data_IF_637397464323
#
_entry.id   IF_637397464323
#
_cell.length_a   1.000
_cell.length_b   1.000
_cell.length_c   1.000
_cell.angle_alpha   90.00
_cell.angle_beta   90.00
_cell.angle_gamma   90.00
#
_symmetry.space_group_name_H-M   'P 1'
#
loop_
_entity.id
_entity.type
_entity.pdbx_description
1 polymer ?
#
# COMPACT_ATOMS: atom_id res chain seq x y z
N UNK A 1 9.05 -20.30 32.49
CA UNK A 1 8.58 -19.98 31.07
C UNK A 1 9.10 -18.47 31.14
N UNK A 2 10.34 -18.13 30.06
CA UNK A 2 10.77 -16.74 30.05
C UNK A 2 9.84 -16.08 28.96
N UNK A 3 9.12 -15.01 28.51
CA UNK A 3 9.22 -14.55 27.86
C UNK A 3 9.65 -13.50 26.90
N UNK A 4 10.99 -13.59 27.43
CA UNK A 4 11.64 -12.63 27.01
C UNK A 4 13.36 -12.95 26.32
N UNK A 5 14.08 -12.39 25.17
CA UNK A 5 15.52 -13.34 24.84
C UNK A 5 16.01 -12.34 25.86
N UNK A 6 17.02 -13.01 26.53
CA UNK A 6 18.04 -12.37 27.31
C UNK A 6 19.62 -13.36 26.56
N UNK A 7 20.81 -12.68 27.08
CA UNK A 7 22.42 -13.19 26.73
C UNK A 7 22.86 -13.73 27.93
N UNK A 8 21.95 -15.33 28.47
CA UNK A 8 22.87 -15.56 29.82
C UNK A 8 24.36 -15.13 29.74
N UNK A 9 24.77 -14.31 31.13
CA UNK A 9 26.18 -14.51 31.61
C UNK A 9 26.93 -13.11 30.52
N UNK A 10 26.01 -12.07 29.94
CA UNK A 10 26.60 -11.52 29.06
C UNK A 10 26.20 -9.64 29.55
N UNK A 11 26.92 -9.15 29.63
CA UNK A 11 26.71 -8.10 30.69
C UNK A 11 26.05 -6.88 29.10
N UNK A 12 25.35 -6.02 29.33
CA UNK A 12 24.85 -5.10 28.05
C UNK A 12 26.40 -3.74 27.97
N UNK A 13 26.86 -3.67 26.68
CA UNK A 13 27.81 -3.13 26.87
C UNK A 13 27.79 -2.27 24.76
N UNK A 14 26.86 -1.49 25.16
CA UNK A 14 26.27 -0.81 23.89
C UNK A 14 27.59 0.00 22.95
N UNK A 15 27.30 0.13 21.80
CA UNK A 15 28.68 1.00 20.86
C UNK A 15 28.67 2.41 20.81
N UNK A 16 27.40 3.04 21.85
CA UNK A 16 27.40 4.09 21.86
C UNK A 16 27.37 4.73 23.42
N UNK A 17 28.03 6.29 24.23
CA UNK A 17 27.52 5.87 25.59
C UNK A 17 26.79 6.31 26.18
N UNK A 18 26.40 6.00 27.23
CA UNK A 18 25.14 5.65 27.76
C UNK A 18 25.69 5.75 29.55
N UNK A 19 25.13 6.76 30.25
CA UNK A 19 25.69 6.96 31.58
C UNK A 19 24.47 6.62 32.29
N UNK A 20 25.24 6.04 33.42
CA UNK A 20 24.81 5.24 34.48
C UNK A 20 23.88 4.18 34.11
N UNK A 21 23.75 3.30 33.05
CA UNK A 21 22.68 2.24 32.98
C UNK A 21 23.52 1.19 32.86
N UNK A 22 23.28 0.14 34.28
CA UNK A 22 23.80 -1.11 33.91
C UNK A 22 22.46 -2.36 34.01
N UNK A 23 22.75 -3.58 32.62
CA UNK A 23 21.51 -4.06 32.89
C UNK A 23 22.83 -5.66 32.75
N UNK A 24 22.28 -6.30 33.30
CA UNK A 24 22.28 -8.04 33.11
C UNK A 24 21.55 -9.05 33.89
N UNK A 25 21.12 -10.00 32.99
CA UNK A 25 21.80 -10.12 31.61
C UNK A 25 21.34 -9.40 30.18
N UNK A 26 22.15 -8.70 29.94
CA UNK A 26 21.81 -7.97 28.43
C UNK A 26 20.93 -8.65 27.89
N UNK A 27 19.53 -8.18 27.18
CA UNK A 27 18.62 -8.35 26.63
C UNK A 27 18.64 -8.26 25.11
N UNK A 28 18.20 -9.06 24.14
CA UNK A 28 18.13 -9.07 22.75
C UNK A 28 17.00 -7.99 22.66
N UNK A 29 17.70 -7.26 21.56
CA UNK A 29 17.35 -6.01 21.27
C UNK A 29 16.01 -6.21 19.87
N UNK A 30 14.50 -5.56 20.24
CA UNK A 30 13.23 -5.92 19.34
C UNK A 30 14.09 -6.46 17.85
N UNK A 31 14.63 -5.74 17.24
CA UNK A 31 14.99 -5.95 16.16
C UNK A 31 16.14 -7.02 15.55
N UNK A 32 15.86 -8.36 16.54
CA UNK A 32 16.69 -9.41 16.58
C UNK A 32 18.39 -9.00 16.82
N UNK A 33 18.29 -7.93 17.39
CA UNK A 33 19.88 -8.29 17.75
C UNK A 33 20.90 -9.27 18.86
N UNK A 34 21.14 -10.45 18.51
CA UNK A 34 21.37 -11.48 19.20
C UNK A 34 22.81 -11.08 20.10
N UNK A 35 23.17 -9.82 20.51
CA UNK A 35 24.64 -9.07 21.09
C UNK A 35 24.45 -8.61 22.13
N UNK A 36 25.23 -8.17 22.64
CA UNK A 36 25.12 -7.46 24.43
C UNK A 36 25.92 -6.13 23.94
N UNK A 37 26.11 -5.93 22.81
CA UNK A 37 26.64 -4.72 21.83
C UNK A 37 26.13 -4.14 20.83
N UNK A 38 24.66 -3.47 20.72
CA UNK A 38 23.88 -2.75 19.66
C UNK A 38 24.22 -1.33 19.88
N UNK A 39 24.00 -1.09 18.27
CA UNK A 39 24.02 0.08 18.10
C UNK A 39 23.57 1.06 18.53
N UNK A 40 23.59 2.08 18.16
CA UNK A 40 22.74 3.28 18.59
C UNK A 40 21.03 3.62 17.37
N UNK A 41 21.31 3.37 16.60
CA UNK A 41 20.53 2.80 15.42
C UNK A 41 19.63 0.83 15.90
N UNK A 42 20.40 0.19 16.73
CA UNK A 42 19.59 -1.06 17.24
C UNK A 42 18.22 -0.47 18.47
N UNK A 43 17.25 -1.41 18.50
CA UNK A 43 15.99 -0.95 19.12
C UNK A 43 16.41 -1.27 20.76
N UNK A 44 17.27 -0.64 21.04
CA UNK A 44 18.41 -1.25 22.31
C UNK A 44 17.15 -1.01 23.45
N UNK A 45 15.99 0.07 23.62
CA UNK A 45 15.13 -0.10 24.19
C UNK A 45 14.30 -0.85 24.76
N UNK A 46 14.03 -1.89 23.93
CA UNK A 46 13.40 -2.51 23.68
C UNK A 46 13.60 -3.96 23.76
N UNK A 47 13.13 -4.90 24.31
CA UNK A 47 13.25 -6.43 24.57
C UNK A 47 12.75 -7.54 23.30
N UNK A 48 13.16 -8.22 22.57
CA UNK A 48 12.66 -9.64 21.80
C UNK A 48 11.89 -10.03 22.94
N UNK A 49 10.46 -10.53 22.54
CA UNK A 49 9.53 -11.82 22.88
C UNK A 49 9.69 -12.78 22.11
N UNK A 50 9.97 -13.76 23.08
CA UNK A 50 10.00 -15.45 23.12
C UNK A 50 9.14 -16.03 22.62
N UNK A 51 8.70 -16.20 20.92
CA UNK A 51 8.08 -17.14 21.28
C UNK A 51 8.15 -18.50 20.76
N UNK A 52 9.34 -18.82 21.21
CA UNK A 52 9.51 -20.37 21.20
C UNK A 52 10.56 -21.01 20.42
N UNK A 53 11.40 -19.92 19.40
CA UNK A 53 12.67 -19.92 18.46
C UNK A 53 13.73 -19.93 19.03
N UNK A 54 14.96 -20.85 18.76
CA UNK A 54 15.87 -20.52 19.24
C UNK A 54 16.82 -19.80 18.39
N UNK A 55 17.23 -18.56 17.97
CA UNK A 55 17.95 -17.83 16.87
C UNK A 55 19.14 -18.37 16.97
N UNK A 56 20.01 -18.97 17.68
CA UNK A 56 21.31 -19.00 18.26
C UNK A 56 21.51 -20.45 17.89
N UNK A 57 20.69 -21.14 17.99
CA UNK A 57 20.94 -23.39 17.79
C UNK A 57 20.28 -23.33 16.10
N UNK A 58 20.61 -22.49 14.95
CA UNK A 58 19.53 -23.26 13.99
C UNK A 58 18.22 -22.82 13.95
N UNK A 59 17.62 -22.16 14.61
CA UNK A 59 16.07 -21.87 14.61
C UNK A 59 15.46 -22.99 15.11
N UNK A 60 15.78 -23.61 15.79
CA UNK A 60 14.85 -24.76 16.58
C UNK A 60 13.66 -23.86 17.05
N UNK A 61 12.95 -24.72 16.63
CA UNK A 61 11.49 -24.66 17.05
C UNK A 61 10.92 -25.38 18.29
N UNK A 62 10.35 -24.77 19.17
CA UNK A 62 10.00 -25.19 20.48
C UNK A 62 8.42 -24.64 21.00
N UNK A 63 7.88 -25.27 20.25
CA UNK A 63 6.15 -25.03 19.96
C UNK A 63 5.19 -26.08 20.96
N UNK A 64 5.56 -26.90 21.05
CA UNK A 64 5.26 -27.96 21.69
C UNK A 64 6.14 -28.65 23.03
N UNK A 65 5.11 -27.83 24.92
CA UNK A 65 3.90 -27.33 25.12
C UNK A 65 4.16 -25.79 24.47
N UNK A 66 2.92 -25.23 24.22
CA UNK A 66 3.34 -24.30 23.29
C UNK A 66 3.30 -23.33 24.01
N UNK A 67 3.94 -21.68 23.59
CA UNK A 67 5.02 -20.69 24.44
C UNK A 67 4.09 -19.81 25.46
N UNK A 68 4.21 -19.67 26.42
CA UNK A 68 3.50 -18.85 27.62
C UNK A 68 3.53 -17.51 27.31
N UNK A 69 3.94 -16.93 26.23
CA UNK A 69 4.10 -15.62 25.17
C UNK A 69 2.89 -15.30 24.50
N UNK A 70 2.72 -17.19 23.82
CA UNK A 70 1.40 -17.05 22.46
C UNK A 70 0.38 -16.80 23.58
N UNK A 71 0.13 -17.86 24.82
CA UNK A 71 -1.44 -17.22 25.49
C UNK A 71 -1.59 -16.43 26.23
N UNK A 72 -0.48 -15.40 26.55
CA UNK A 72 -0.33 -13.80 26.55
C UNK A 72 -0.92 -12.73 25.39
N UNK A 73 -0.26 -13.11 23.93
CA UNK A 73 -0.59 -12.79 23.17
C UNK A 73 -2.15 -12.57 22.45
N UNK A 74 -2.58 -14.05 22.57
CA UNK A 74 -3.68 -13.75 22.38
C UNK A 74 -4.75 -13.56 23.27
N UNK A 75 -4.60 -13.23 24.60
CA UNK A 75 -5.61 -13.02 26.03
C UNK A 75 -5.14 -11.27 25.69
N UNK A 76 -4.31 -10.87 25.00
CA UNK A 76 -4.23 -9.34 24.51
C UNK A 76 -4.99 -8.95 23.11
N UNK A 77 -5.06 -9.88 22.35
CA UNK A 77 -6.00 -9.91 20.97
C UNK A 77 -7.40 -10.62 21.45
N UNK A 78 -7.97 -11.00 22.29
CA UNK A 78 -9.29 -11.38 22.19
C UNK A 78 -9.52 -10.30 23.78
N UNK A 79 -8.95 -9.73 24.42
CA UNK A 79 -9.05 -8.49 24.61
C UNK A 79 -10.02 -7.38 24.13
N UNK A 80 -9.06 -6.85 22.65
CA UNK A 80 -9.59 -6.28 22.00
C UNK A 80 -10.43 -5.73 21.29
N UNK A 81 -10.47 -7.78 20.76
CA UNK A 81 -11.66 -7.99 19.98
C UNK A 81 -12.96 -7.79 20.76
N UNK A 82 -13.27 -8.07 21.73
CA UNK A 82 -14.03 -7.72 22.95
C UNK A 82 -14.68 -6.91 22.91
N UNK A 83 -13.73 -5.29 22.66
CA UNK A 83 -14.02 -4.40 22.34
C UNK A 83 -14.93 -3.55 21.02
N UNK A 84 -15.04 -4.88 20.11
CA UNK A 84 -15.57 -4.81 19.06
C UNK A 84 -14.99 -3.79 17.69
N UNK A 85 -13.77 -4.08 17.83
CA UNK A 85 -12.64 -3.59 16.94
C UNK A 85 -12.83 -4.29 15.48
N UNK A 86 -12.77 -3.70 14.73
CA UNK A 86 -12.91 -4.28 13.16
C UNK A 86 -11.73 -5.15 12.69
N UNK A 87 -10.14 -4.61 13.28
CA UNK A 87 -9.32 -5.89 12.99
C UNK A 87 -8.20 -5.08 13.27
N UNK A 88 -6.69 -6.05 13.38
CA UNK A 88 -5.28 -5.44 13.79
C UNK A 88 -4.43 -5.24 12.60
N UNK A 89 -3.43 -3.80 12.81
CA UNK A 89 -2.16 -3.90 12.29
C UNK A 89 -1.45 -4.46 13.00
N UNK A 90 -0.36 -5.09 12.20
CA UNK A 90 0.78 -6.65 12.72
C UNK A 90 1.88 -5.75 12.49
N UNK A 91 2.26 -5.09 13.26
CA UNK A 91 3.82 -4.32 13.28
C UNK A 91 4.66 -5.83 13.09
N UNK A 92 5.36 -5.37 12.11
CA UNK A 92 7.18 -6.07 11.83
C UNK A 92 6.52 -7.54 12.21
N UNK A 93 5.42 -8.17 11.30
CA UNK A 93 4.98 -9.59 11.72
C UNK A 93 5.25 -10.78 11.24
N UNK A 94 6.51 -10.50 9.89
CA UNK A 94 7.17 -11.50 9.88
C UNK A 94 8.35 -11.48 10.77
N UNK A 95 8.52 -10.67 11.75
CA UNK A 95 9.62 -11.37 12.96
C UNK A 95 9.31 -12.04 13.88
N UNK A 96 7.66 -12.52 13.54
CA UNK A 96 7.09 -13.18 15.15
C UNK A 96 6.98 -14.77 14.00
N UNK A 97 7.00 -15.43 14.51
CA UNK A 97 6.74 -17.11 14.08
C UNK A 97 5.13 -17.38 13.30
N UNK A 98 5.28 -17.57 11.87
CA UNK A 98 4.07 -18.08 10.76
C UNK A 98 2.87 -19.13 11.98
N UNK A 99 3.64 -19.78 12.61
CA UNK A 99 2.97 -21.21 13.29
C UNK A 99 1.93 -20.33 14.23
N UNK A 100 2.38 -18.93 14.70
CA UNK A 100 2.02 -18.05 15.96
C UNK A 100 1.15 -17.35 15.39
N UNK A 101 0.85 -16.90 14.51
CA UNK A 101 -0.59 -16.04 13.91
C UNK A 101 -1.37 -17.81 13.33
N UNK A 102 -0.89 -18.40 12.62
CA UNK A 102 -1.86 -19.61 12.26
C UNK A 102 -2.98 -20.11 13.88
N UNK A 103 -1.69 -20.04 15.01
CA UNK A 103 -2.69 -20.96 15.93
C UNK A 103 -3.31 -19.11 16.56
N UNK A 104 -3.20 -18.27 16.96
CA UNK A 104 -3.79 -17.13 17.32
C UNK A 104 -5.13 -16.63 16.49
N UNK A 105 -4.84 -16.49 15.16
CA UNK A 105 -6.10 -15.95 14.51
C UNK A 105 -6.78 -17.12 14.26
N UNK A 106 -6.66 -18.28 14.18
CA UNK A 106 -7.72 -19.27 14.01
C UNK A 106 -8.54 -19.16 15.12
N UNK A 107 -7.71 -19.17 17.00
CA UNK A 107 -8.59 -19.38 18.02
C UNK A 107 -9.58 -17.42 18.22
N UNK A 108 -9.05 -16.72 17.38
CA UNK A 108 -9.66 -15.41 17.41
C UNK A 108 -11.09 -15.39 16.54
N UNK A 109 -10.57 -15.47 15.11
CA UNK A 109 -11.59 -15.40 14.27
C UNK A 109 -12.85 -16.67 14.70
N UNK A 110 -12.37 -17.91 15.21
CA UNK A 110 -13.69 -18.80 15.65
C UNK A 110 -14.12 -17.93 16.61
N UNK A 111 -14.10 -17.21 17.59
CA UNK A 111 -15.23 -15.96 18.47
C UNK A 111 -15.46 -15.08 17.79
N UNK A 112 -14.89 -14.14 16.64
CA UNK A 112 -14.83 -12.87 15.94
C UNK A 112 -14.66 -12.88 14.72
N UNK A 113 -15.83 -13.48 13.54
CA UNK A 113 -15.21 -14.15 12.41
C UNK A 113 -15.15 -13.01 11.28
N UNK A 114 -15.56 -11.94 12.07
CA UNK A 114 -15.42 -10.58 10.92
C UNK A 114 -14.14 -9.95 11.48
N UNK A 115 -13.31 -10.10 12.30
CA UNK A 115 -12.24 -9.50 12.57
C UNK A 115 -11.07 -9.91 11.65
N UNK A 116 -10.20 -8.87 10.92
CA UNK A 116 -9.39 -8.89 9.99
C UNK A 116 -8.17 -8.46 10.48
N UNK A 117 -6.81 -9.17 10.14
CA UNK A 117 -5.56 -8.72 10.23
C UNK A 117 -4.77 -8.37 9.24
N UNK A 118 -4.16 -7.37 9.30
CA UNK A 118 -3.51 -6.34 8.44
C UNK A 118 -2.11 -6.59 8.52
N UNK A 119 -0.70 -7.01 8.07
CA UNK A 119 0.48 -7.37 8.82
C UNK A 119 1.31 -6.51 7.31
N UNK A 120 2.34 -5.74 8.61
CA UNK A 120 3.86 -5.54 8.23
C UNK A 120 4.45 -6.77 7.39
N UNK A 121 4.94 -7.45 6.37
CA UNK A 121 5.65 -8.57 5.87
C UNK A 121 6.47 -7.83 4.85
N UNK A 122 7.47 -7.60 4.68
CA UNK A 122 8.49 -7.07 3.57
C UNK A 122 9.11 -8.29 2.64
N UNK A 123 9.30 -9.49 3.33
CA UNK A 123 10.12 -10.52 2.40
C UNK A 123 8.94 -11.21 1.31
N UNK A 124 8.74 -10.73 -0.18
CA UNK A 124 8.00 -11.11 -0.74
C UNK A 124 8.06 -12.93 -0.75
N UNK A 125 8.84 -13.64 -0.82
CA UNK A 125 9.12 -14.92 -0.34
C UNK A 125 8.25 -15.54 0.77
N UNK A 126 8.21 -14.89 1.51
CA UNK A 126 6.48 -15.25 2.57
C UNK A 126 5.47 -14.69 2.29
N UNK A 127 5.17 -14.05 1.76
CA UNK A 127 3.53 -13.55 1.46
C UNK A 127 2.46 -14.60 1.30
N UNK A 128 3.05 -16.06 0.50
CA UNK A 128 2.17 -16.77 0.68
C UNK A 128 2.28 -17.52 1.76
N UNK A 129 3.47 -17.30 2.50
CA UNK A 129 3.08 -18.41 3.68
C UNK A 129 2.04 -17.46 4.96
N UNK A 130 2.30 -16.40 5.13
CA UNK A 130 1.74 -15.53 6.06
C UNK A 130 0.22 -15.54 5.26
N UNK A 131 -0.08 -15.58 4.18
CA UNK A 131 -1.85 -15.42 4.00
C UNK A 131 -2.16 -16.51 4.44
N UNK A 132 -1.59 -17.94 3.86
CA UNK A 132 -2.23 -18.86 3.26
C UNK A 132 -1.91 -19.53 4.83
N UNK A 133 -0.62 -20.10 5.70
CA UNK A 133 -0.57 -20.73 6.72
C UNK A 133 -0.58 -19.39 7.65
N UNK A 134 0.02 -18.40 8.04
CA UNK A 134 -0.25 -17.44 9.12
C UNK A 134 -2.13 -17.04 9.35
N UNK A 135 -2.59 -16.88 7.95
CA UNK A 135 -4.17 -16.15 7.80
C UNK A 135 -4.30 -15.46 8.07
N UNK A 136 -3.35 -14.22 7.64
CA UNK A 136 -3.63 -13.05 7.34
C UNK A 136 -4.05 -12.68 6.65
N UNK A 137 -5.33 -11.70 6.59
CA UNK A 137 -6.20 -11.42 5.41
C UNK A 137 -5.58 -10.80 4.61
N UNK A 138 -4.87 -9.42 4.79
CA UNK A 138 -3.96 -8.39 4.51
C UNK A 138 -2.41 -7.89 4.64
N UNK A 139 -1.69 -8.25 3.97
CA UNK A 139 -0.04 -7.72 3.76
C UNK A 139 -0.02 -6.37 3.18
N UNK A 140 1.04 -5.57 3.80
CA UNK A 140 1.68 -3.80 2.76
C UNK A 140 2.42 -4.34 1.36
N UNK A 141 1.65 -4.26 0.53
CA UNK A 141 2.39 -4.60 -0.83
C UNK A 141 3.43 -3.28 -1.02
N UNK A 142 4.77 -2.93 0.44
CA UNK A 142 5.69 -2.22 0.14
C UNK A 142 6.73 -2.46 -0.67
N UNK A 143 7.04 -3.75 -0.88
CA UNK A 143 8.63 -4.28 -1.41
C UNK A 143 8.32 -4.38 -3.11
N UNK A 144 6.88 -4.43 -3.33
CA UNK A 144 6.50 -4.30 -5.10
C UNK A 144 5.74 -3.18 -5.55
N UNK A 145 4.91 -3.08 -5.02
CA UNK A 145 3.91 -1.76 -6.25
C UNK A 145 4.47 -0.96 -5.45
N UNK A 146 4.70 -0.19 -4.21
CA UNK A 146 4.45 0.79 -3.27
C UNK A 146 6.37 1.31 -3.66
N UNK A 147 7.58 0.33 -4.03
CA UNK A 147 8.61 1.08 -4.02
C UNK A 147 9.09 1.43 -5.84
N UNK A 148 7.95 0.88 -6.84
CA UNK A 148 8.27 0.60 -7.80
C UNK A 148 7.76 2.42 -8.03
N UNK A 149 6.57 2.09 -7.80
CA UNK A 149 5.48 3.24 -8.24
C UNK A 149 6.06 5.17 -7.73
N UNK A 150 6.81 5.07 -6.34
CA UNK A 150 7.71 5.75 -6.21
C UNK A 150 9.05 5.79 -6.58
N UNK A 151 9.95 5.14 -7.27
CA UNK A 151 11.14 5.25 -8.30
C UNK A 151 10.00 5.64 -9.47
N UNK A 152 8.98 5.26 -9.95
CA UNK A 152 8.58 6.11 -11.30
C UNK A 152 8.13 7.42 -11.31
N UNK A 153 7.32 7.88 -10.16
CA UNK A 153 7.42 8.94 -9.91
C UNK A 153 8.46 9.65 -10.14
N UNK A 154 9.30 9.24 -8.98
CA UNK A 154 10.81 10.02 -9.05
C UNK A 154 12.00 9.70 -10.70
N UNK A 155 11.36 9.24 -11.02
CA UNK A 155 12.12 9.55 -13.02
C UNK A 155 13.05 8.19 -13.00
N UNK A 156 13.09 6.98 -11.57
CA UNK A 156 14.10 6.10 -11.39
C UNK A 156 13.56 4.88 -12.53
N UNK A 157 12.46 4.48 -12.62
CA UNK A 157 11.93 3.50 -13.23
C UNK A 157 10.97 4.20 -14.45
N UNK A 158 10.67 2.49 -15.32
CA UNK A 158 9.90 2.86 -16.24
C UNK A 158 8.19 1.91 -15.59
N UNK A 159 7.25 2.65 -15.89
CA UNK A 159 5.83 2.10 -15.65
C UNK A 159 5.48 1.26 -16.32
N UNK A 160 6.20 0.67 -17.35
CA UNK A 160 6.20 -0.72 -18.15
C UNK A 160 6.28 -1.94 -16.83
N UNK A 161 6.91 -1.30 -15.91
CA UNK A 161 7.48 -2.43 -14.73
C UNK A 161 6.15 -2.87 -13.61
N UNK A 162 5.34 -1.80 -14.05
CA UNK A 162 3.82 -2.20 -13.41
C UNK A 162 3.47 -3.53 -13.61
N UNK A 163 3.89 -3.77 -15.17
CA UNK A 163 3.00 -5.57 -15.42
C UNK A 163 3.92 -6.37 -14.47
N UNK A 164 5.07 -6.29 -14.66
CA UNK A 164 6.29 -7.03 -13.54
C UNK A 164 5.92 -7.21 -11.86
N UNK A 165 5.21 -6.33 -11.39
CA UNK A 165 5.04 -6.32 -10.21
C UNK A 165 3.50 -6.64 -9.78
N UNK A 166 2.82 -6.70 -10.62
CA UNK A 166 1.68 -7.20 -10.54
C UNK A 166 1.67 -8.47 -10.84
N UNK A 167 2.00 -8.88 -11.43
CA UNK A 167 2.47 -10.80 -12.07
C UNK A 167 2.93 -11.34 -10.84
N UNK A 168 3.67 -10.59 -10.18
CA UNK A 168 5.02 -11.19 -9.00
C UNK A 168 3.87 -11.72 -7.94
N UNK A 169 2.78 -11.15 -7.77
CA UNK A 169 1.80 -11.26 -7.31
C UNK A 169 0.47 -12.00 -7.35
N UNK A 170 0.53 -12.81 -8.38
CA UNK A 170 -0.70 -13.83 -9.39
C UNK A 170 -1.16 -14.35 -8.13
N UNK A 171 -2.85 -14.59 -7.65
CA UNK A 171 -3.23 -14.74 -6.81
C UNK A 171 -2.81 -15.03 -5.88
N UNK A 172 -2.32 -13.70 -5.32
CA UNK A 172 -2.83 -13.33 -3.79
C UNK A 172 -2.91 -11.60 -4.31
N UNK A 173 -2.53 -11.14 -5.33
CA UNK A 173 -3.01 -9.66 -5.33
C UNK A 173 -4.30 -8.83 -4.88
N UNK A 174 -5.20 -9.45 -4.52
CA UNK A 174 -6.13 -8.88 -3.43
C UNK A 174 -6.17 -9.16 -1.69
N UNK A 175 -4.96 -10.00 -1.66
CA UNK A 175 -4.59 -9.45 -0.58
C UNK A 175 -3.82 -8.32 0.13
N UNK A 176 -3.08 -7.80 -1.27
CA UNK A 176 -2.20 -7.21 -0.80
C UNK A 176 -2.36 -5.50 -0.71
N UNK A 177 -2.28 -4.88 0.22
CA UNK A 177 -3.14 -3.50 0.82
C UNK A 177 -1.87 -2.48 0.32
N UNK A 178 -2.62 -1.86 -0.67
CA UNK A 178 -1.87 -0.73 -1.54
C UNK A 178 -1.98 0.59 -0.84
N UNK A 179 -0.71 1.35 -0.80
CA UNK A 179 -0.77 2.52 -0.02
C UNK A 179 0.19 3.18 -0.71
N UNK A 180 0.74 5.03 -0.76
CA UNK A 180 1.68 5.53 -1.26
C UNK A 180 2.07 5.97 -0.18
N UNK A 181 1.73 6.36 0.90
CA UNK A 181 2.01 6.93 2.50
C UNK A 181 2.43 5.71 3.36
N UNK A 182 2.77 6.13 4.52
CA UNK A 182 2.59 5.74 5.68
C UNK A 182 3.55 6.48 7.02
N UNK A 183 3.36 6.25 8.21
CA UNK A 183 3.92 6.70 9.01
C UNK A 183 5.89 6.53 8.99
N UNK A 184 6.24 5.50 8.59
CA UNK A 184 7.79 5.02 8.12
C UNK A 184 8.09 5.48 6.70
N UNK A 185 7.17 6.00 5.94
CA UNK A 185 8.02 6.29 4.63
C UNK A 185 7.73 7.96 4.40
N UNK A 186 8.27 8.47 3.55
CA UNK A 186 8.40 10.37 3.32
C UNK A 186 7.33 10.39 2.30
N UNK A 187 6.73 11.60 3.19
CA UNK A 187 5.57 12.11 2.65
C UNK A 187 5.59 12.04 1.22
N UNK A 188 4.73 12.48 -0.05
CA UNK A 188 4.98 12.58 -1.48
C UNK A 188 5.32 14.03 -1.66
N UNK A 189 4.99 14.64 -0.91
CA UNK A 189 5.35 16.34 -1.01
C UNK A 189 6.27 16.64 -0.40
N UNK A 190 7.32 15.80 -0.09
CA UNK A 190 8.26 16.39 0.61
C UNK A 190 9.65 16.45 -0.45
N UNK A 191 10.47 16.93 -0.24
CA UNK A 191 11.79 17.36 -1.03
C UNK A 191 12.71 15.47 -1.00
N UNK A 192 12.11 14.80 0.07
CA UNK A 192 12.66 13.67 0.31
C UNK A 192 11.83 12.68 -0.73
N UNK A 193 10.69 12.87 -1.95
CA UNK A 193 9.52 12.07 -2.33
C UNK A 193 9.62 12.66 -3.81
N UNK A 194 8.53 13.42 -4.05
CA UNK A 194 8.37 13.92 -5.45
C UNK A 194 8.23 15.42 -5.08
N UNK A 195 8.51 16.04 -4.05
CA UNK A 195 8.46 17.36 -3.73
C UNK A 195 7.30 18.34 -3.98
N UNK A 196 5.63 17.54 -4.43
CA UNK A 196 4.99 17.97 -4.98
C UNK A 196 3.78 16.78 -4.94
N UNK A 197 2.60 17.12 -4.28
CA UNK A 197 2.03 16.02 -4.22
C UNK A 197 1.04 15.45 -5.16
N UNK A 198 0.94 16.80 -6.17
CA UNK A 198 0.16 16.27 -7.40
C UNK A 198 0.88 15.33 -8.33
N UNK A 199 2.00 15.21 -8.45
CA UNK A 199 2.48 14.20 -9.07
C UNK A 199 2.34 12.62 -8.86
N UNK A 200 1.61 12.60 -7.94
CA UNK A 200 1.33 10.89 -7.59
C UNK A 200 0.11 10.76 -7.98
N UNK A 201 -0.66 11.34 -8.56
CA UNK A 201 -2.19 10.95 -9.08
C UNK A 201 -1.85 9.87 -10.13
N UNK A 202 -1.04 9.78 -10.92
CA UNK A 202 -0.89 8.25 -12.05
C UNK A 202 -1.04 6.90 -11.12
N UNK A 203 -0.19 7.20 -10.01
CA UNK A 203 0.26 6.02 -9.38
C UNK A 203 -0.63 5.65 -7.95
N UNK A 204 -1.81 7.13 -7.69
CA UNK A 204 -2.88 6.47 -6.88
C UNK A 204 -4.25 6.03 -7.71
N UNK A 205 -3.96 6.43 -8.94
CA UNK A 205 -5.13 5.72 -10.07
C UNK A 205 -4.90 4.30 -10.29
N UNK A 206 -3.23 4.00 -10.46
CA UNK A 206 -2.34 2.49 -10.92
C UNK A 206 -3.29 1.93 -8.92
N UNK A 207 -2.87 2.60 -8.14
CA UNK A 207 -3.24 1.96 -6.46
C UNK A 207 -4.65 1.42 -6.25
N UNK A 208 -5.35 2.43 -6.57
CA UNK A 208 -6.82 2.53 -6.20
C UNK A 208 -7.25 1.49 -7.36
N UNK A 209 -7.55 1.08 -8.49
CA UNK A 209 -7.68 0.58 -9.40
C UNK A 209 -7.39 -0.66 -10.48
N UNK A 210 -5.92 -0.66 -9.37
CA UNK A 210 -5.19 -2.39 -10.88
C UNK A 210 -5.91 -3.76 -10.24
N UNK A 211 -6.19 -3.26 -8.97
CA UNK A 211 -6.20 -4.83 -8.70
C UNK A 211 -8.22 -4.65 -7.90
N UNK A 212 -8.42 -5.32 -6.68
CA UNK A 212 -9.30 -5.73 -5.69
C UNK A 212 -8.85 -5.07 -4.59
N UNK A 213 -7.86 -5.13 -4.49
CA UNK A 213 -7.44 -4.83 -2.97
C UNK A 213 -7.50 -3.81 -2.70
N UNK A 214 -7.62 -3.50 -0.73
CA UNK A 214 -7.88 -1.98 -0.41
C UNK A 214 -6.99 -1.31 -0.42
N UNK A 215 -6.85 -0.14 -0.37
CA UNK A 215 -6.35 1.09 -0.60
C UNK A 215 -5.92 1.58 0.86
N UNK A 216 -4.86 2.01 1.54
CA UNK A 216 -4.26 2.28 2.18
C UNK A 216 -4.27 3.98 2.55
N UNK A 217 -4.92 4.79 3.19
CA UNK A 217 -5.08 6.56 2.83
C UNK A 217 -4.43 7.03 4.58
N UNK A 218 -3.16 7.63 4.08
CA UNK A 218 -2.71 8.11 5.29
C UNK A 218 -3.25 9.46 5.60
N UNK A 219 -2.95 9.51 6.64
CA UNK A 219 -4.09 11.17 7.34
C UNK A 219 -2.88 12.39 7.00
N UNK A 220 -3.45 12.74 6.16
CA UNK A 220 -2.66 14.23 5.85
C UNK A 220 -2.24 13.88 4.02
N UNK A 221 -2.34 12.77 3.80
CA UNK A 221 -1.98 12.65 1.78
C UNK A 221 -2.87 13.08 0.94
N UNK A 222 -4.36 13.09 1.69
CA UNK A 222 -5.54 13.91 0.45
C UNK A 222 -5.28 15.44 0.56
N UNK A 223 -4.15 15.75 1.82
CA UNK A 223 -4.14 17.79 1.86
C UNK A 223 -2.83 18.12 1.10
N UNK A 224 -1.96 17.08 1.22
CA UNK A 224 -0.68 17.60 0.22
C UNK A 224 0.75 17.65 1.60
N UNK A 225 0.15 17.33 2.59
CA UNK A 225 1.36 17.14 3.87
C UNK A 225 2.80 17.20 3.20
N UNK A 226 3.50 17.78 4.08
CA UNK A 226 4.87 17.59 3.41
C UNK A 226 6.02 16.61 4.13
N UNK A 227 5.82 17.21 5.56
CA UNK A 227 6.77 16.55 6.83
C UNK A 227 7.95 16.74 6.44
N UNK A 228 7.98 18.36 6.18
CA UNK A 228 9.16 19.36 6.10
C UNK A 228 8.68 20.21 7.25
N UNK A 229 8.44 20.33 8.26
CA UNK A 229 8.43 21.46 9.52
C UNK A 229 9.28 20.82 10.94
N UNK A 230 9.18 21.08 11.91
CA UNK A 230 9.28 20.35 12.90
C UNK A 230 8.36 18.88 13.24
N UNK A 231 7.79 18.36 12.88
CA UNK A 231 6.56 17.27 13.00
C UNK A 231 7.35 15.85 12.68
N UNK A 232 8.35 15.71 12.32
CA UNK A 232 9.52 14.48 11.52
C UNK A 232 9.50 13.50 12.56
N UNK A 233 9.68 12.59 12.54
CA UNK A 233 10.20 11.24 13.07
C UNK A 233 11.54 11.75 13.68
N UNK A 234 12.33 12.21 12.89
CA UNK A 234 14.12 13.13 13.22
C UNK A 234 14.20 13.95 13.10
N UNK A 235 13.09 15.08 12.76
CA UNK A 235 13.40 16.29 12.14
C UNK A 235 13.40 16.60 11.01
N UNK A 236 13.69 17.29 10.15
CA UNK A 236 13.62 17.59 8.47
C UNK A 236 13.72 16.52 7.63
N UNK A 237 12.97 15.18 8.05
CA UNK A 237 13.29 14.15 7.20
C UNK A 237 11.86 13.71 6.45
N UNK A 238 10.63 14.49 5.87
CA UNK A 238 9.81 14.03 5.12
C UNK A 238 9.16 13.30 5.48
N UNK A 239 8.88 13.12 7.09
CA UNK A 239 7.88 12.02 7.73
C UNK A 239 7.32 12.71 8.62
N UNK A 240 6.38 12.36 9.17
CA UNK A 240 5.51 12.78 9.99
C UNK A 240 4.96 11.71 11.54
N UNK A 241 5.42 11.84 12.66
CA UNK A 241 5.24 11.18 13.44
C UNK A 241 3.84 10.55 13.72
N UNK A 242 3.25 9.12 14.22
CA UNK A 242 2.34 9.58 14.76
C UNK A 242 1.87 9.15 16.17
N UNK A 243 2.74 10.12 17.08
CA UNK A 243 3.03 10.32 18.21
C UNK A 243 2.14 11.67 18.88
N UNK A 244 2.83 12.61 17.54
CA UNK A 244 1.68 14.18 18.35
C UNK A 244 1.37 14.75 16.76
N UNK A 245 0.36 13.65 16.02
CA UNK A 245 0.08 14.11 14.87
C UNK A 245 -0.84 15.22 14.70
N UNK A 246 -1.42 15.95 16.34
CA UNK A 246 -2.24 17.24 16.41
C UNK A 246 -0.90 18.43 16.38
N UNK A 247 0.21 17.71 15.88
CA UNK A 247 1.43 19.04 15.93
C UNK A 247 1.41 19.29 14.63
N UNK A 248 0.60 18.09 13.11
CA UNK A 248 0.87 18.54 11.77
C UNK A 248 -0.20 19.78 11.55
N UNK A 249 0.04 20.60 11.17
CA UNK A 249 -0.53 21.75 10.72
C UNK A 249 -1.76 21.25 9.66
N UNK A 250 -1.54 20.83 8.44
CA UNK A 250 -2.48 20.38 7.64
C UNK A 250 -4.07 19.68 8.43
N UNK A 251 -3.66 18.76 9.14
CA UNK A 251 -4.33 18.25 9.77
C UNK A 251 -5.39 19.00 10.71
N UNK A 252 -4.64 20.42 11.37
CA UNK A 252 -5.28 21.03 12.54
C UNK A 252 -6.12 22.08 11.38
N UNK A 253 -5.13 22.62 10.26
CA UNK A 253 -6.67 23.29 9.04
C UNK A 253 -7.95 22.53 8.68
N UNK A 254 -7.31 21.16 8.59
CA UNK A 254 -8.47 20.29 7.93
C UNK A 254 -9.73 20.08 9.41
N UNK A 255 -9.23 19.69 10.77
CA UNK A 255 -10.11 19.68 11.83
C UNK A 255 -10.65 20.91 12.15
N UNK A 256 -9.92 22.02 12.18
CA UNK A 256 -10.53 23.62 12.38
C UNK A 256 -11.63 23.63 13.66
N UNK A 257 -10.72 23.18 14.79
CA UNK A 257 -11.61 22.84 16.36
C UNK A 257 -12.43 21.85 15.82
N UNK A 258 -12.66 20.57 15.27
CA UNK A 258 -13.45 19.84 15.02
C UNK A 258 -15.09 20.56 13.85
N UNK A 259 -14.82 21.44 13.52
CA UNK A 259 -15.35 21.88 12.62
C UNK A 259 -15.79 21.02 11.13
N UNK A 260 -14.69 20.34 11.01
CA UNK A 260 -14.45 20.13 9.58
C UNK A 260 -14.61 20.79 8.00
N UNK A 261 -14.57 21.65 8.51
CA UNK A 261 -15.60 22.89 6.84
C UNK A 261 -14.57 23.18 6.16
N UNK A 262 -13.38 22.88 6.08
CA UNK A 262 -12.62 23.06 4.95
C UNK A 262 -12.08 24.81 4.94
N UNK A 263 -12.50 25.60 6.38
CA UNK A 263 -11.88 26.86 5.93
C UNK A 263 -10.75 27.79 5.94
N UNK A 264 -10.01 26.53 6.47
CA UNK A 264 -8.61 26.80 6.80
C UNK A 264 -8.01 26.46 5.68
N UNK A 265 -8.08 25.05 4.96
CA UNK A 265 -7.53 25.16 3.90
C UNK A 265 -7.34 26.01 2.39
N UNK A 266 -5.93 26.28 2.06
CA UNK A 266 -5.70 26.43 0.50
C UNK A 266 -6.94 25.83 -0.38
N UNK A 267 -7.45 26.46 -1.38
CA UNK A 267 -8.15 25.83 -2.80
C UNK A 267 -7.61 24.87 -2.97
N UNK A 268 -6.05 24.37 -3.41
CA UNK A 268 -5.28 23.71 -3.94
C UNK A 268 -5.27 22.68 -2.76
N UNK A 269 -5.17 22.68 -1.69
CA UNK A 269 -5.21 21.83 -0.62
C UNK A 269 -6.89 20.81 -0.83
N UNK A 270 -8.11 21.78 -0.79
CA UNK A 270 -9.34 21.35 -0.91
C UNK A 270 -9.61 20.48 -2.47
N UNK A 271 -8.89 20.93 -3.41
CA UNK A 271 -8.99 20.45 -5.08
C UNK A 271 -8.49 19.08 -5.25
N UNK A 272 -7.16 19.09 -4.07
CA UNK A 272 -6.68 17.75 -4.37
C UNK A 272 -7.26 16.51 -3.04
N UNK A 273 -7.99 17.10 -1.79
CA UNK A 273 -8.84 16.51 -1.56
C UNK A 273 -10.22 15.87 -2.20
N UNK A 274 -10.46 16.59 -2.95
CA UNK A 274 -11.97 16.23 -3.80
C UNK A 274 -11.27 15.43 -4.93
N UNK A 275 -10.19 15.25 -5.34
CA UNK A 275 -9.21 14.48 -5.73
C UNK A 275 -9.62 13.02 -5.82
N UNK A 276 -9.01 13.35 -4.60
CA UNK A 276 -8.83 11.90 -3.77
C UNK A 276 -9.87 11.17 -3.32
N UNK A 277 -11.03 12.43 -2.48
CA UNK A 277 -12.41 11.53 -2.29
C UNK A 277 -12.89 11.51 -3.96
N UNK A 278 -13.18 11.57 -5.09
CA UNK A 278 -13.66 10.89 -6.10
C UNK A 278 -12.83 9.46 -6.30
N UNK A 279 -11.60 9.58 -6.13
CA UNK A 279 -11.10 8.34 -6.63
C UNK A 279 -11.23 7.04 -5.91
N UNK A 280 -11.25 7.55 -4.41
CA UNK A 280 -11.37 6.13 -3.48
C UNK A 280 -12.34 6.04 -3.23
N UNK A 281 -14.08 7.40 -3.57
CA UNK A 281 -15.21 6.36 -3.84
C UNK A 281 -15.76 5.92 -5.20
N UNK A 282 -14.67 5.78 -6.30
CA UNK A 282 -14.93 5.22 -7.97
C UNK A 282 -14.36 4.00 -7.11
N UNK A 283 -13.22 3.91 -6.71
CA UNK A 283 -12.35 2.33 -6.39
C UNK A 283 -13.62 1.19 -5.28
N UNK A 284 -14.32 1.90 -4.60
CA UNK A 284 -15.41 1.84 -4.06
C UNK A 284 -16.72 1.45 -4.54
N UNK A 285 -17.17 1.79 -5.24
CA UNK A 285 -18.63 2.11 -5.99
C UNK A 285 -18.76 1.75 -7.26
N UNK A 286 -17.78 1.73 -8.47
CA UNK A 286 -17.61 1.24 -9.75
C UNK A 286 -17.27 0.10 -9.61
N UNK A 287 -18.40 -1.28 -9.93
CA UNK A 287 -17.85 -2.56 -10.31
C UNK A 287 -16.96 -2.71 -10.92
N UNK A 288 -16.83 -2.84 -12.17
CA UNK A 288 -16.00 -3.07 -12.90
C UNK A 288 -14.57 -2.99 -11.90
N UNK A 289 -14.43 -1.69 -11.05
CA UNK A 289 -12.68 -1.72 -10.30
C UNK A 289 -13.06 -2.58 -9.04
N UNK A 290 -14.14 -2.22 -8.06
CA UNK A 290 -14.57 -2.94 -7.15
C UNK A 290 -14.42 -4.79 -7.40
N UNK A 291 -15.55 -5.23 -8.27
CA UNK A 291 -15.38 -6.96 -8.29
C UNK A 291 -14.59 -7.25 -9.66
N UNK A 292 -14.15 -6.72 -10.52
CA UNK A 292 -14.13 -6.80 -12.33
C UNK A 292 -13.03 -7.54 -12.61
N UNK A 293 -12.62 -8.07 -13.50
CA UNK A 293 -11.37 -8.50 -13.96
C UNK A 293 -10.76 -7.63 -14.16
N UNK A 294 -8.83 -7.63 -14.23
CA UNK A 294 -8.22 -6.64 -14.81
C UNK A 294 -7.65 -7.51 -16.07
N UNK A 295 -7.19 -6.47 -17.37
CA UNK A 295 -6.34 -7.07 -18.31
C UNK A 295 -5.41 -5.80 -18.91
N UNK A 296 -4.28 -6.12 -18.27
CA UNK A 296 -3.19 -5.38 -18.88
C UNK A 296 -2.81 -5.21 -20.88
N UNK A 297 -2.78 -3.97 -20.82
CA UNK A 297 -2.50 -3.72 -22.09
C UNK A 297 -0.95 -3.47 -22.43
N UNK A 298 -0.17 -2.98 -21.48
CA UNK A 298 1.43 -2.40 -21.32
C UNK A 298 1.76 -3.28 -22.97
N UNK A 299 1.65 -4.92 -23.06
CA UNK A 299 2.34 -5.57 -24.09
C UNK A 299 1.90 -5.13 -25.25
N UNK A 300 0.79 -4.87 -25.31
CA UNK A 300 0.07 -4.38 -26.85
C UNK A 300 0.22 -3.09 -27.49
N UNK A 301 1.02 -2.29 -26.44
CA UNK A 301 1.29 -1.19 -26.61
C UNK A 301 2.94 -0.98 -26.37
N UNK A 302 3.81 -1.76 -26.10
CA UNK A 302 5.51 -1.39 -25.65
C UNK A 302 5.71 -1.10 -26.91
N UNK A 303 5.58 -1.19 -27.90
CA UNK A 303 6.33 -0.93 -29.68
C UNK A 303 4.90 -0.10 -30.29
N UNK A 304 3.87 0.33 -29.72
CA UNK A 304 3.15 1.71 -29.93
C UNK A 304 3.81 2.70 -30.22
N UNK A 305 4.31 3.44 -31.05
CA UNK A 305 5.03 4.82 -31.53
C UNK A 305 4.29 5.77 -30.66
N UNK A 306 2.84 6.13 -30.49
CA UNK A 306 2.19 7.18 -30.09
C UNK A 306 1.73 6.82 -28.55
N UNK A 307 3.06 5.88 -27.92
CA UNK A 307 2.53 5.34 -26.44
C UNK A 307 4.16 5.43 -25.99
N UNK A 308 4.13 5.86 -24.93
CA UNK A 308 5.46 5.68 -24.41
C UNK A 308 5.54 4.87 -23.13
N UNK A 309 5.79 3.66 -23.26
CA UNK A 309 5.44 2.68 -22.08
C UNK A 309 6.71 2.99 -20.81
N UNK A 310 7.37 3.39 -21.27
CA UNK A 310 8.31 4.34 -19.98
C UNK A 310 7.05 4.73 -19.02
N UNK A 311 6.51 6.09 -19.32
CA UNK A 311 5.86 7.08 -18.79
C UNK A 311 4.19 6.58 -18.99
N UNK A 312 3.91 5.99 -19.47
CA UNK A 312 2.16 5.33 -19.69
C UNK A 312 1.72 3.98 -19.00
N UNK A 313 0.51 3.75 -18.84
CA UNK A 313 0.33 2.48 -18.33
C UNK A 313 -0.81 2.38 -18.80
N UNK A 314 -1.62 1.53 -19.43
CA UNK A 314 -2.92 1.24 -19.67
C UNK A 314 -3.30 -0.14 -19.22
N UNK A 315 -4.67 -0.24 -18.87
CA UNK A 315 -4.88 -1.58 -18.50
C UNK A 315 -7.11 -1.16 -18.57
N UNK A 316 -7.00 -2.60 -18.52
CA UNK A 316 -9.26 -2.92 -19.22
C UNK A 316 -9.68 -3.42 -17.45
N UNK A 317 -10.44 -2.60 -16.58
CA UNK A 317 -11.33 -3.50 -15.75
C UNK A 317 -12.84 -4.07 -16.29
N UNK A 318 -12.98 -4.31 -15.88
CA UNK A 318 -14.89 -5.33 -16.96
C UNK A 318 -15.56 -6.38 -15.53
N UNK A 319 -16.51 -5.86 -15.14
CA UNK A 319 -17.61 -6.41 -14.82
C UNK A 319 -18.80 -6.39 -15.15
N UNK A 320 -19.43 -7.70 -15.86
CA UNK A 320 -20.67 -7.41 -16.24
C UNK A 320 -20.69 -6.86 -17.69
N UNK A 321 -21.19 -5.78 -17.54
CA UNK A 321 -21.43 -4.78 -18.84
C UNK A 321 -20.69 -3.55 -18.49
N UNK A 322 -20.26 -3.61 -17.35
CA UNK A 322 -19.18 -2.10 -16.95
C UNK A 322 -18.01 -2.04 -17.57
N UNK A 323 -17.81 -1.71 -18.30
CA UNK A 323 -15.99 -1.85 -18.62
C UNK A 323 -15.47 -0.42 -18.88
N UNK A 324 -14.07 -0.45 -18.17
CA UNK A 324 -13.89 0.60 -18.12
C UNK A 324 -12.17 0.22 -19.17
N UNK A 325 -11.58 1.15 -19.48
CA UNK A 325 -9.99 1.59 -19.95
C UNK A 325 -9.72 2.53 -19.10
N UNK A 326 -8.59 2.49 -18.45
CA UNK A 326 -7.56 3.47 -17.54
C UNK A 326 -6.52 3.17 -18.06
N UNK A 327 -6.17 4.58 -18.17
CA UNK A 327 -4.48 5.00 -18.66
C UNK A 327 -3.97 6.05 -17.84
N UNK A 328 -2.49 5.80 -17.68
CA UNK A 328 -1.87 6.75 -16.56
C UNK A 328 -1.17 7.46 -17.28
N UNK A 329 -0.12 8.81 -17.13
CA UNK A 329 0.43 9.41 -17.65
C UNK A 329 1.74 9.67 -16.68
N UNK A 330 2.54 9.45 -15.95
CA UNK A 330 3.56 9.64 -14.95
C UNK A 330 4.67 10.81 -16.16
N UNK A 331 4.47 11.78 -17.39
CA UNK A 331 5.51 12.31 -17.78
C UNK A 331 5.08 13.54 -17.36
N UNK A 332 5.72 14.69 -16.81
CA UNK A 332 5.77 15.99 -16.97
C UNK A 332 4.97 17.10 -17.88
N UNK A 333 4.15 16.68 -18.91
CA UNK A 333 4.00 17.00 -20.06
C UNK A 333 2.51 16.25 -20.51
N UNK A 334 1.82 17.06 -20.80
CA UNK A 334 0.39 16.58 -21.12
C UNK A 334 0.54 16.12 -22.43
N UNK A 335 0.30 14.73 -22.76
CA UNK A 335 0.15 13.36 -24.08
C UNK A 335 -0.87 13.00 -24.65
N UNK A 336 -0.65 13.01 -25.99
CA UNK A 336 -2.07 12.38 -27.04
C UNK A 336 -1.46 11.07 -27.21
N UNK A 337 -2.05 9.99 -27.05
CA UNK A 337 -1.53 8.99 -26.45
C UNK A 337 -2.64 8.29 -27.55
N UNK A 338 -2.15 7.09 -28.32
CA UNK A 338 -2.96 6.25 -28.93
C UNK A 338 -2.88 4.21 -28.16
N UNK A 339 -3.92 3.96 -27.50
CA UNK A 339 -4.37 2.74 -27.00
C UNK A 339 -4.92 1.57 -27.62
N UNK A 340 -4.47 0.60 -27.92
CA UNK A 340 -4.09 -0.57 -28.92
C UNK A 340 -4.77 -1.73 -27.98
N UNK A 341 -5.72 -1.85 -28.04
CA UNK A 341 -6.97 -3.00 -26.74
C UNK A 341 -6.34 -4.62 -28.11
N UNK A 342 -5.96 -5.48 -27.93
CA UNK A 342 -5.80 -6.85 -29.02
C UNK A 342 -6.60 -7.56 -28.97
N UNK A 343 -6.88 -8.48 -29.74
CA UNK A 343 -8.23 -9.72 -29.96
C UNK A 343 -8.41 -10.25 -28.69
N UNK A 344 -6.96 -10.90 -27.75
CA UNK A 344 -6.73 -11.71 -26.58
C UNK A 344 -7.88 -10.72 -25.16
N UNK A 345 -7.33 -9.90 -25.79
CA UNK A 345 -8.64 -9.14 -24.39
C UNK A 345 -9.53 -8.99 -24.66
N UNK A 346 -10.12 -9.08 -26.12
CA UNK A 346 -11.79 -9.23 -26.50
C UNK A 346 -12.00 -10.68 -25.90
N UNK A 347 -11.55 -11.57 -26.21
CA UNK A 347 -11.46 -12.83 -25.98
C UNK A 347 -11.71 -13.14 -24.29
N UNK A 348 -10.62 -12.60 -23.49
CA UNK A 348 -10.64 -12.83 -22.12
C UNK A 348 -11.57 -12.55 -21.51
N UNK A 349 -12.30 -10.88 -21.68
CA UNK A 349 -12.92 -10.54 -21.12
C UNK A 349 -14.24 -10.31 -21.82
N UNK A 350 -14.31 -11.46 -22.48
CA UNK A 350 -15.62 -11.11 -23.73
C UNK A 350 -17.05 -10.02 -24.08
N UNK A 351 -15.64 -9.36 -25.04
CA UNK A 351 -16.17 -8.40 -24.98
C UNK A 351 -16.68 -7.80 -26.84
N UNK A 352 -17.37 -7.55 -27.43
CA UNK A 352 -17.92 -7.36 -28.16
C UNK A 352 -17.55 -6.13 -29.23
N UNK A 353 -17.10 -6.18 -30.38
CA UNK A 353 -16.97 -5.19 -31.63
C UNK A 353 -18.33 -4.62 -31.37
N UNK A 354 -18.26 -2.98 -31.41
CA UNK A 354 -18.50 -2.21 -31.53
C UNK A 354 -18.20 -1.15 -32.81
N UNK A 355 -19.42 -0.77 -33.79
CA UNK A 355 -19.09 0.39 -34.81
C UNK A 355 -18.83 1.60 -33.95
N UNK A 356 -19.31 2.12 -33.16
CA UNK A 356 -20.18 3.28 -31.90
C UNK A 356 -19.53 2.83 -31.20
N UNK A 357 -19.35 3.61 -30.00
CA UNK A 357 -19.01 3.51 -28.70
C UNK A 357 -18.86 5.12 -27.83
N UNK A 358 -19.81 5.47 -26.88
CA UNK A 358 -19.43 6.59 -26.03
C UNK A 358 -18.53 6.33 -25.14
N UNK A 359 -17.73 7.26 -24.97
CA UNK A 359 -16.70 7.14 -23.74
C UNK A 359 -16.58 8.58 -23.10
N UNK A 360 -16.75 8.30 -21.74
CA UNK A 360 -17.26 9.22 -20.54
C UNK A 360 -16.40 9.01 -19.24
N UNK A 361 -14.88 9.98 -18.96
CA UNK A 361 -13.87 9.55 -18.11
C UNK A 361 -15.41 10.02 -16.80
N UNK A 362 -14.83 8.61 -16.18
CA UNK A 362 -15.19 9.38 -14.37
C UNK A 362 -14.46 10.52 -13.64
N UNK A 363 -13.68 11.15 -14.00
CA UNK A 363 -13.19 11.47 -12.69
C UNK A 363 -13.28 12.93 -13.78
N UNK A 364 -13.18 13.20 -14.60
CA UNK A 364 -13.39 14.85 -15.45
C UNK A 364 -14.38 14.13 -16.32
N UNK A 365 -16.09 14.51 -16.20
CA UNK A 365 -17.14 14.59 -16.87
C UNK A 365 -16.88 14.97 -18.14
N UNK A 366 -16.32 16.18 -18.12
CA UNK A 366 -16.23 16.87 -19.03
C UNK A 366 -15.57 16.55 -20.44
N UNK A 367 -14.58 15.65 -20.42
CA UNK A 367 -14.05 14.84 -21.15
C UNK A 367 -14.92 13.65 -21.54
N UNK A 368 -14.99 13.73 -22.99
CA UNK A 368 -15.75 12.75 -23.69
C UNK A 368 -15.01 12.39 -25.12
N UNK A 369 -15.03 11.04 -25.55
CA UNK A 369 -15.27 11.25 -27.22
C UNK A 369 -15.89 9.96 -27.58
N UNK A 370 -16.00 9.89 -28.82
CA UNK A 370 -16.81 8.74 -29.33
C UNK A 370 -15.74 8.20 -30.10
N UNK A 371 -15.98 6.80 -30.15
CA UNK A 371 -14.70 5.37 -31.03
C UNK A 371 -15.46 4.54 -31.54
N UNK A 372 -14.92 3.51 -32.13
CA UNK A 372 -15.03 2.12 -32.72
C UNK A 372 -14.50 1.49 -31.76
N UNK A 373 -15.45 0.68 -31.22
CA UNK A 373 -13.93 -0.29 -29.92
C UNK A 373 -13.77 -1.67 -30.88
N UNK A 374 -13.34 -1.94 -31.27
CA UNK A 374 -12.20 -3.05 -31.93
C UNK A 374 -11.09 -3.67 -31.85
N UNK A 375 -10.90 -4.78 -32.24
CA UNK A 375 -9.39 -5.28 -32.13
C UNK A 375 -8.05 -4.47 -33.16
N UNK A 376 -8.88 -3.63 -34.34
CA UNK A 376 -8.64 -3.05 -35.09
C UNK A 376 -8.01 -2.03 -35.18
N UNK A 377 -8.58 -1.08 -33.89
CA UNK A 377 -9.19 0.05 -33.85
C UNK A 377 -7.97 0.90 -32.59
N UNK A 378 -7.83 1.82 -32.63
CA UNK A 378 -6.90 2.20 -31.55
C UNK A 378 -7.81 3.52 -30.99
N UNK A 379 -7.55 3.26 -29.74
CA UNK A 379 -8.36 4.71 -28.83
C UNK A 379 -7.62 5.63 -28.28
N UNK A 380 -7.68 6.92 -28.99
CA UNK A 380 -6.87 7.98 -29.48
C UNK A 380 -7.79 8.80 -27.56
N UNK A 381 -6.17 9.10 -26.97
CA UNK A 381 -6.86 10.03 -25.90
C UNK A 381 -6.02 11.40 -25.64
N UNK A 382 -6.50 12.40 -24.89
CA UNK A 382 -5.76 13.32 -24.32
C UNK A 382 -5.40 13.09 -22.76
N UNK A 383 -3.99 12.73 -22.46
CA UNK A 383 -3.83 12.45 -20.93
C UNK A 383 -2.81 13.79 -20.28
N UNK A 384 -3.49 14.68 -19.18
CA UNK A 384 -2.97 15.58 -18.41
C UNK A 384 -1.41 15.31 -18.63
N UNK A 385 -0.48 16.04 -18.01
CA UNK A 385 0.96 15.73 -17.19
C UNK A 385 0.43 15.00 -15.42
N UNK A 386 1.05 14.16 -15.13
CA UNK A 386 1.08 13.64 -13.67
C UNK A 386 -0.68 12.97 -13.35
N UNK A 387 -1.41 12.47 -14.19
CA UNK A 387 -2.92 12.24 -14.33
C UNK A 387 -2.85 11.37 -14.93
N UNK A 388 -3.99 10.65 -14.89
CA UNK A 388 -5.05 9.60 -15.58
C UNK A 388 -6.30 9.88 -15.95
N UNK A 389 -6.65 8.77 -16.67
CA UNK A 389 -7.82 8.96 -17.27
C UNK A 389 -8.80 7.27 -16.79
N UNK A 390 -10.07 7.68 -16.51
CA UNK A 390 -10.82 6.39 -15.96
C UNK A 390 -12.17 6.29 -16.95
N UNK A 391 -11.88 5.62 -17.81
CA UNK A 391 -12.50 5.89 -19.13
C UNK A 391 -13.44 4.69 -18.78
N UNK A 392 -15.31 5.50 -18.42
CA UNK A 392 -16.18 4.29 -19.04
C UNK A 392 -16.60 4.30 -20.32
N UNK A 393 -17.10 2.44 -21.01
CA UNK A 393 -17.06 2.45 -22.29
C UNK A 393 -18.95 2.34 -22.50
N UNK A 394 -19.43 3.05 -22.87
CA UNK A 394 -21.18 2.81 -22.88
C UNK A 394 -20.97 1.68 -24.24
N UNK A 395 -21.26 0.57 -24.37
CA UNK A 395 -21.45 -0.19 -25.41
C UNK A 395 -23.17 -0.30 -25.52
N UNK A 396 -23.33 0.02 -26.93
CA UNK A 396 -24.93 0.21 -27.64
C UNK A 396 -25.52 -1.30 -26.89
N UNK A 397 -26.47 -1.48 -26.15
CA UNK A 397 -27.61 -2.85 -26.02
C UNK A 397 -28.00 -3.13 -26.98
#
# INVERSE_FOLDING_TARGET
NNNFYYLPRQKFKPLFDIQDYEEYPAKVTGNDRFTAFPGINDWYETVKLNYGVDYLNGRQQHFDPVPDTWHKMLDILLFWAEKRIDGFRCDMAEMVPVEFWQWAIARVKKQYPAIIFIAEVYNPHEYRNYIFTGGLDYLYDKVGMYDLLRNIVCHQDAASQITQAWQALSGIEHHMLHFLENHDEQRIASDFFAGNAWTIIPALIVSATLTKAPFMLYAGQELGERGMDAEGFSGLDGRTTIFDYWGVQSLQDWSNKGKFDGKLLSDEKKELRALYKKLLNLSLTEPAIAKGKMYDLQYANFNNPNYDANRQFAYIRQYDKDLLLIAVNFANSAVDISVNIPQDAFEYLALASSSEVEIQDLVDKQYQLSTTLSADNQIKLTIPAHSGRILKIKTST
#
